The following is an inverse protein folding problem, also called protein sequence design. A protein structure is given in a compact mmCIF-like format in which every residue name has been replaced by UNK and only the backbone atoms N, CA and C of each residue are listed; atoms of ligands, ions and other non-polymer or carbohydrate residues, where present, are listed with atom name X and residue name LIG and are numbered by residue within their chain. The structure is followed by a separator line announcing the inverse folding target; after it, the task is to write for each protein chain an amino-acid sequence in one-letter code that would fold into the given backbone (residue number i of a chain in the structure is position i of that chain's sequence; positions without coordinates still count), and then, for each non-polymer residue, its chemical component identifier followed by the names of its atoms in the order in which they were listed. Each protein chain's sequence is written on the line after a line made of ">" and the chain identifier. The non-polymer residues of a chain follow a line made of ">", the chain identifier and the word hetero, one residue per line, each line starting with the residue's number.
data_IF_543453379262
#
_entry.id   IF_543453379262
#
_cell.length_a   1.000
_cell.length_b   1.000
_cell.length_c   1.000
_cell.angle_alpha   90.00
_cell.angle_beta   90.00
_cell.angle_gamma   90.00
#
_symmetry.space_group_name_H-M   'P 1'
#
loop_
_entity.id
_entity.type
_entity.pdbx_description
1 polymer ?
#
# COMPACT_ATOMS: atom_id res chain seq x y z
N UNK A 1 43.48 59.18 24.62
CA UNK A 1 43.78 57.32 23.95
C UNK A 1 43.09 56.61 24.90
N UNK A 2 41.77 56.60 24.75
CA UNK A 2 41.58 56.24 25.71
C UNK A 2 40.72 54.27 25.09
N UNK A 3 41.33 53.12 26.24
CA UNK A 3 41.37 51.95 26.23
C UNK A 3 39.93 51.25 25.33
N UNK A 4 39.62 50.26 24.17
CA UNK A 4 38.08 49.88 24.54
C UNK A 4 38.09 48.83 25.47
N UNK A 5 36.48 48.95 26.10
CA UNK A 5 36.13 47.55 27.46
C UNK A 5 36.26 46.31 26.48
N UNK A 6 36.71 45.24 27.90
CA UNK A 6 37.07 44.11 27.35
C UNK A 6 35.61 43.38 27.55
N UNK A 7 35.51 42.44 25.97
CA UNK A 7 34.26 41.67 26.06
C UNK A 7 34.60 40.76 27.14
N UNK A 8 33.10 40.38 27.69
CA UNK A 8 33.62 39.04 28.68
C UNK A 8 33.22 37.68 27.81
N UNK A 9 34.37 36.57 27.48
CA UNK A 9 33.96 35.41 26.78
C UNK A 9 33.21 34.63 27.52
N UNK A 10 31.97 34.51 26.90
CA UNK A 10 31.34 33.69 27.43
C UNK A 10 31.59 32.29 27.38
N UNK A 11 31.90 31.31 28.22
CA UNK A 11 32.71 29.64 28.55
C UNK A 11 31.25 29.26 28.57
N UNK A 12 30.88 28.72 27.65
CA UNK A 12 29.70 27.85 27.01
C UNK A 12 30.10 26.49 27.90
N UNK A 13 29.48 25.46 28.79
CA UNK A 13 30.11 24.65 29.34
C UNK A 13 29.73 23.61 28.16
N UNK A 14 30.55 22.41 27.90
CA UNK A 14 30.24 21.26 26.71
C UNK A 14 28.88 20.63 27.19
N UNK A 15 28.70 20.14 26.00
CA UNK A 15 26.98 19.42 25.94
C UNK A 15 27.01 18.41 26.64
N UNK A 16 25.83 17.65 27.66
CA UNK A 16 26.16 16.37 28.59
C UNK A 16 26.52 15.31 27.47
N UNK A 17 26.96 14.08 28.21
CA UNK A 17 27.18 12.84 27.29
C UNK A 17 25.77 12.51 26.85
N UNK A 18 25.73 11.66 25.66
CA UNK A 18 24.84 10.87 24.77
C UNK A 18 24.16 9.62 26.38
N UNK A 19 22.87 9.86 26.41
CA UNK A 19 22.67 8.52 27.06
C UNK A 19 23.31 6.94 26.85
N UNK A 20 23.22 6.33 27.20
CA UNK A 20 23.44 5.30 27.35
C UNK A 20 22.76 4.11 26.61
N UNK A 21 22.82 3.42 25.49
CA UNK A 21 21.89 2.11 25.04
C UNK A 21 21.15 1.58 25.24
N UNK A 22 19.85 1.35 25.34
CA UNK A 22 18.58 0.95 26.04
C UNK A 22 19.51 -0.74 26.27
N UNK A 23 19.82 -1.07 27.68
CA UNK A 23 19.94 -2.40 27.88
C UNK A 23 19.06 -3.69 27.25
N UNK A 24 20.18 -4.15 26.00
CA UNK A 24 19.17 -5.51 25.50
C UNK A 24 17.99 -6.20 26.29
N UNK A 25 16.66 -6.09 26.05
CA UNK A 25 15.57 -6.79 26.60
C UNK A 25 15.76 -8.41 25.79
N UNK A 26 16.25 -9.50 26.88
CA UNK A 26 15.84 -10.70 26.50
C UNK A 26 14.86 -10.79 25.39
N UNK A 27 15.28 -11.20 24.00
CA UNK A 27 14.31 -11.55 22.76
C UNK A 27 13.73 -13.03 23.42
N UNK A 28 12.96 -13.50 24.13
CA UNK A 28 12.81 -14.79 24.84
C UNK A 28 11.16 -14.85 25.46
N UNK A 29 9.98 -14.65 24.64
CA UNK A 29 9.42 -15.24 24.94
C UNK A 29 7.72 -14.74 24.25
N UNK A 30 7.65 -15.85 23.24
CA UNK A 30 6.40 -16.00 22.60
C UNK A 30 5.15 -15.53 23.80
N UNK A 31 4.51 -14.48 23.14
CA UNK A 31 3.27 -13.72 23.66
C UNK A 31 2.88 -13.97 22.37
N UNK A 32 1.95 -15.58 23.01
CA UNK A 32 1.07 -16.23 21.90
C UNK A 32 -0.67 -14.87 22.66
N UNK A 33 -0.36 -14.19 21.38
CA UNK A 33 -1.88 -13.13 21.20
C UNK A 33 -2.92 -14.25 21.03
N UNK A 34 -3.96 -14.30 22.18
CA UNK A 34 -4.98 -15.31 21.35
C UNK A 34 -5.98 -14.48 20.42
N UNK A 35 -5.76 -15.08 19.19
CA UNK A 35 -6.90 -14.40 18.04
C UNK A 35 -7.98 -15.44 18.68
N UNK A 36 -8.84 -14.38 19.05
CA UNK A 36 -10.04 -15.25 18.96
C UNK A 36 -10.65 -14.97 17.33
N UNK A 37 -10.39 -15.95 16.80
CA UNK A 37 -10.64 -16.28 15.10
C UNK A 37 -11.88 -17.43 15.38
N UNK A 38 -12.75 -17.20 15.41
CA UNK A 38 -13.70 -18.58 14.79
C UNK A 38 -12.67 -19.51 13.48
N UNK A 39 -12.20 -20.40 14.13
CA UNK A 39 -11.84 -21.45 12.83
C UNK A 39 -13.13 -21.56 11.60
N UNK A 40 -12.70 -20.62 10.67
CA UNK A 40 -13.46 -20.89 9.55
C UNK A 40 -13.22 -21.95 8.78
N UNK A 41 -13.11 -23.23 8.58
CA UNK A 41 -12.81 -24.42 7.65
C UNK A 41 -12.29 -23.79 6.48
N UNK A 42 -11.46 -24.94 6.36
CA UNK A 42 -10.56 -24.22 4.69
C UNK A 42 -11.43 -24.74 4.31
N UNK A 43 -12.05 -23.79 2.77
CA UNK A 43 -12.62 -23.96 1.57
C UNK A 43 -11.76 -24.95 0.73
N UNK A 44 -11.94 -26.18 -0.06
CA UNK A 44 -12.28 -26.43 -1.33
C UNK A 44 -12.21 -26.13 -2.10
N UNK A 45 -11.58 -25.34 -3.49
CA UNK A 45 -11.97 -24.85 -4.24
C UNK A 45 -12.40 -26.27 -5.35
N UNK A 46 -13.92 -26.31 -6.07
CA UNK A 46 -14.15 -27.10 -6.73
C UNK A 46 -13.74 -26.66 -8.45
N UNK A 47 -12.98 -25.67 -8.58
CA UNK A 47 -12.50 -25.28 -9.71
C UNK A 47 -11.75 -23.84 -9.50
N UNK A 48 -11.42 -23.45 -11.09
CA UNK A 48 -10.44 -22.54 -11.34
C UNK A 48 -11.48 -21.51 -11.05
N UNK A 49 -10.54 -20.22 -10.75
CA UNK A 49 -11.38 -19.08 -10.49
C UNK A 49 -11.73 -18.11 -11.77
N UNK A 50 -13.29 -17.73 -11.52
CA UNK A 50 -13.97 -16.98 -12.60
C UNK A 50 -13.83 -15.65 -12.58
N UNK A 51 -12.87 -15.18 -13.72
CA UNK A 51 -13.30 -13.31 -13.63
C UNK A 51 -14.68 -12.78 -13.68
N UNK A 52 -15.32 -11.98 -12.64
CA UNK A 52 -16.40 -11.40 -12.76
C UNK A 52 -16.58 -10.54 -13.25
N UNK A 53 -15.37 -9.32 -13.22
CA UNK A 53 -14.91 -8.05 -14.21
C UNK A 53 -13.53 -7.81 -14.43
N UNK A 54 -13.37 -6.86 -15.17
CA UNK A 54 -11.65 -6.50 -15.76
C UNK A 54 -11.52 -5.15 -16.01
N UNK A 55 -10.63 -4.50 -15.77
CA UNK A 55 -10.56 -3.47 -16.02
C UNK A 55 -8.49 -3.30 -16.29
N UNK A 56 -8.56 -2.51 -17.69
CA UNK A 56 -7.19 -1.68 -17.44
C UNK A 56 -6.86 -0.68 -17.61
N UNK A 57 -5.67 0.11 -17.21
CA UNK A 57 -5.23 1.41 -17.51
C UNK A 57 -3.68 1.54 -18.38
N UNK A 58 -3.66 2.19 -19.26
CA UNK A 58 -4.92 2.99 -19.85
C UNK A 58 -5.79 2.32 -20.56
N UNK A 59 -7.06 2.22 -21.00
CA UNK A 59 -8.10 2.14 -21.34
C UNK A 59 -7.82 2.64 -23.05
N UNK A 60 -7.70 3.66 -23.13
CA UNK A 60 -7.50 4.21 -24.55
C UNK A 60 -6.35 5.78 -24.71
N UNK A 61 -5.90 5.42 -25.85
CA UNK A 61 -4.53 6.79 -25.37
C UNK A 61 -5.13 7.57 -24.84
N UNK A 62 -4.48 8.48 -24.42
CA UNK A 62 -4.74 9.49 -23.68
C UNK A 62 -5.64 9.84 -22.39
N UNK A 63 -5.78 9.00 -21.74
CA UNK A 63 -6.36 8.74 -20.64
C UNK A 63 -5.38 9.66 -19.76
N UNK A 64 -6.34 9.95 -18.80
CA UNK A 64 -5.53 11.16 -17.84
C UNK A 64 -5.78 10.11 -15.88
N UNK A 65 -5.48 10.23 -15.45
CA UNK A 65 -5.40 9.67 -13.95
C UNK A 65 -5.91 10.84 -13.32
N UNK A 66 -6.87 10.47 -12.53
CA UNK A 66 -7.94 11.51 -11.81
C UNK A 66 -6.81 11.37 -10.47
N UNK A 67 -7.04 12.86 -10.09
CA UNK A 67 -6.00 12.96 -8.66
C UNK A 67 -6.78 12.78 -7.41
N UNK A 68 -6.16 12.19 -6.85
CA UNK A 68 -6.55 11.37 -4.98
C UNK A 68 -5.87 12.10 -4.15
N UNK A 69 -6.46 12.88 -3.33
CA UNK A 69 -6.79 13.97 -2.18
C UNK A 69 -5.64 12.86 -1.01
N UNK A 70 -4.67 13.21 -1.03
CA UNK A 70 -3.65 12.60 0.23
C UNK A 70 -2.69 11.72 -0.69
N UNK A 71 -2.84 11.64 -1.97
CA UNK A 71 -1.75 10.59 -2.74
C UNK A 71 -1.13 12.27 -4.00
N UNK A 72 -0.11 12.93 -3.96
CA UNK A 72 0.10 13.92 -4.35
C UNK A 72 1.02 14.04 -5.22
N UNK A 73 2.67 12.87 -4.65
CA UNK A 73 3.91 13.36 -5.18
C UNK A 73 3.80 12.18 -6.46
N UNK A 74 3.32 11.07 -6.40
CA UNK A 74 2.83 10.11 -7.85
C UNK A 74 2.17 9.53 -8.25
N UNK A 75 2.10 9.08 -9.75
CA UNK A 75 0.83 8.60 -10.05
C UNK A 75 0.67 7.29 -9.87
N UNK A 76 1.25 6.48 -8.77
CA UNK A 76 1.40 4.95 -8.86
C UNK A 76 -0.04 4.50 -8.20
N UNK A 77 -0.42 5.57 -7.31
CA UNK A 77 -1.32 5.20 -6.16
C UNK A 77 -2.98 5.85 -6.99
N UNK A 78 -2.95 6.50 -7.55
CA UNK A 78 -3.64 7.31 -8.75
C UNK A 78 -4.06 5.99 -9.77
N UNK A 79 -3.05 5.43 -10.09
CA UNK A 79 -3.19 4.12 -11.47
C UNK A 79 -3.75 2.86 -10.87
N UNK A 80 -2.95 2.84 -9.50
CA UNK A 80 -4.26 1.32 -8.90
C UNK A 80 -5.35 1.97 -8.40
N UNK A 81 -5.59 2.98 -8.23
CA UNK A 81 -6.93 3.32 -7.29
C UNK A 81 -7.78 3.31 -8.79
N UNK A 82 -7.74 4.06 -10.29
CA UNK A 82 -8.29 4.09 -10.77
C UNK A 82 -8.68 2.70 -11.80
N UNK A 83 -7.38 2.33 -11.87
CA UNK A 83 -7.77 0.71 -12.44
C UNK A 83 -8.81 -0.34 -11.46
N UNK A 84 -8.46 -0.18 -10.21
CA UNK A 84 -9.55 -1.24 -9.48
C UNK A 84 -10.98 -0.28 -9.36
N UNK A 85 -10.80 1.09 -9.32
CA UNK A 85 -12.33 1.12 -9.61
C UNK A 85 -13.11 1.27 -10.83
N UNK A 86 -12.48 0.96 -11.81
CA UNK A 86 -13.02 0.74 -13.20
C UNK A 86 -13.62 -0.72 -13.05
N UNK A 87 -12.82 -1.09 -12.32
CA UNK A 87 -13.48 -2.85 -12.42
C UNK A 87 -14.13 -3.30 -11.30
N UNK A 88 -14.65 -2.51 -10.29
CA UNK A 88 -15.48 -2.85 -9.28
C UNK A 88 -16.78 -1.83 -9.97
N UNK A 89 -16.36 -0.91 -10.51
CA UNK A 89 -17.65 0.25 -11.22
C UNK A 89 -18.68 -1.05 -12.46
N UNK A 90 -17.29 -1.70 -12.76
CA UNK A 90 -18.01 -2.87 -14.24
C UNK A 90 -18.86 -3.99 -13.49
N UNK A 91 -18.43 -4.16 -12.44
CA UNK A 91 -19.39 -5.19 -11.45
C UNK A 91 -20.81 -4.74 -10.56
N UNK A 92 -20.03 -3.86 -9.91
CA UNK A 92 -21.40 -2.94 -8.66
C UNK A 92 -22.40 -2.14 -9.38
N UNK A 93 -21.70 -1.18 -10.59
CA UNK A 93 -21.86 0.39 -10.47
C UNK A 93 -21.31 1.44 -9.72
N UNK A 94 -21.56 2.53 -9.49
CA UNK A 94 -21.28 3.28 -8.32
C UNK A 94 -20.98 3.00 -6.94
N UNK A 95 -19.58 3.37 -6.25
CA UNK A 95 -19.52 3.42 -4.77
C UNK A 95 -20.29 3.94 -4.13
N UNK A 96 -21.02 3.05 -2.60
CA UNK A 96 -20.23 1.69 -2.48
C UNK A 96 -20.73 0.27 -3.31
N UNK A 97 -20.35 -0.72 -2.95
CA UNK A 97 -20.18 -1.50 -3.51
C UNK A 97 -21.34 -2.85 -2.52
N UNK A 98 -22.52 -1.77 -2.37
CA UNK A 98 -23.58 -2.48 -1.44
C UNK A 98 -23.76 -4.07 -1.51
N UNK A 99 -23.57 -5.12 -0.89
CA UNK A 99 -23.80 -6.33 -0.55
C UNK A 99 -23.29 -7.13 -1.07
N UNK A 100 -21.72 -6.53 -1.56
CA UNK A 100 -21.18 -7.27 -2.20
C UNK A 100 -20.41 -8.25 -1.33
N UNK A 101 -19.82 -9.75 -1.63
CA UNK A 101 -19.42 -10.63 -0.87
C UNK A 101 -18.09 -9.68 0.40
N UNK A 102 -17.25 -10.97 1.19
CA UNK A 102 -16.13 -10.24 1.62
C UNK A 102 -15.06 -10.56 0.45
N UNK A 103 -14.76 -8.51 0.46
CA UNK A 103 -13.67 -8.54 -0.91
C UNK A 103 -12.47 -8.73 -0.56
N UNK A 104 -11.29 -9.28 -0.39
CA UNK A 104 -10.28 -9.06 -0.41
C UNK A 104 -9.35 -7.94 -1.43
N UNK A 105 -8.60 -7.25 -1.28
CA UNK A 105 -7.83 -6.61 -1.96
C UNK A 105 -6.13 -6.99 -2.34
N UNK A 106 -5.34 -7.37 -3.53
CA UNK A 106 -4.54 -7.86 -3.64
C UNK A 106 -3.62 -6.91 -4.61
N UNK A 107 -2.49 -6.15 -4.20
CA UNK A 107 -1.85 -5.78 -5.21
C UNK A 107 -0.29 -6.27 -5.75
N UNK A 108 -0.08 -6.40 -6.84
CA UNK A 108 1.17 -6.68 -7.40
C UNK A 108 2.16 -5.82 -8.02
N UNK A 109 3.02 -5.41 -7.26
CA UNK A 109 3.85 -4.32 -7.66
C UNK A 109 5.31 -4.68 -7.91
N UNK A 110 6.01 -5.03 -9.36
CA UNK A 110 7.53 -5.03 -9.15
C UNK A 110 8.19 -4.12 -8.38
N UNK A 111 8.09 -2.71 -8.99
CA UNK A 111 8.63 -1.52 -8.68
C UNK A 111 7.92 -1.36 -7.38
N UNK A 112 6.55 -1.11 -6.48
CA UNK A 112 6.52 -0.41 -6.17
C UNK A 112 5.79 1.38 -6.50
N UNK A 113 5.93 2.06 -5.50
CA UNK A 113 5.62 3.27 -5.73
C UNK A 113 7.29 4.07 -5.62
N UNK A 114 7.69 4.46 -6.86
CA UNK A 114 9.30 4.78 -7.21
C UNK A 114 8.94 5.85 -7.26
N UNK A 115 7.77 6.97 -8.02
CA UNK A 115 7.98 8.25 -7.59
C UNK A 115 8.04 8.91 -6.04
N UNK A 116 7.40 8.35 -5.11
CA UNK A 116 7.21 8.81 -3.73
C UNK A 116 8.31 8.22 -3.42
N UNK A 117 8.83 7.00 -3.76
CA UNK A 117 10.41 7.00 -3.09
C UNK A 117 11.54 7.84 -3.23
N UNK A 118 11.70 8.12 -4.46
CA UNK A 118 12.50 9.09 -5.25
C UNK A 118 12.39 10.20 -4.44
N UNK A 119 11.23 10.88 -4.33
CA UNK A 119 10.94 11.92 -3.05
C UNK A 119 11.32 12.09 -1.94
N UNK A 120 11.69 11.12 -1.02
CA UNK A 120 11.84 10.56 -0.25
C UNK A 120 13.18 10.64 -0.22
N UNK A 121 13.75 9.92 -1.35
CA UNK A 121 15.34 10.18 -1.34
C UNK A 121 16.12 11.25 -1.22
N UNK A 122 15.10 12.16 -2.17
CA UNK A 122 15.32 13.90 -2.42
C UNK A 122 15.61 14.61 -0.95
N UNK A 123 13.99 14.35 -0.44
CA UNK A 123 13.90 14.96 0.91
C UNK A 123 15.08 14.78 1.89
N UNK A 124 15.29 13.18 2.10
CA UNK A 124 16.61 13.13 3.32
C UNK A 124 17.89 13.46 2.40
N UNK A 125 18.42 13.22 0.58
CA UNK A 125 19.68 14.03 0.93
C UNK A 125 19.84 15.54 0.67
N UNK A 126 18.35 16.35 0.40
CA UNK A 126 19.02 17.62 1.26
C UNK A 126 18.51 18.39 2.68
N UNK A 127 18.20 17.28 3.40
CA UNK A 127 17.95 17.22 4.85
C UNK A 127 16.65 17.91 5.29
N UNK A 128 15.68 18.06 4.25
CA UNK A 128 14.40 18.48 4.04
C UNK A 128 13.33 17.63 5.27
N UNK A 129 12.50 18.20 5.94
CA UNK A 129 11.80 17.51 7.00
C UNK A 129 10.75 17.40 5.79
N UNK A 130 10.70 15.84 6.06
CA UNK A 130 9.65 14.92 5.50
C UNK A 130 8.36 15.17 5.90
N UNK A 131 7.28 15.58 4.87
CA UNK A 131 5.76 15.29 5.36
C UNK A 131 5.66 13.70 6.30
N UNK A 132 5.00 13.28 7.24
CA UNK A 132 4.55 12.54 7.30
C UNK A 132 3.55 11.76 6.78
N UNK A 133 2.88 12.50 6.13
CA UNK A 133 1.74 12.08 5.33
C UNK A 133 2.36 11.27 4.14
N UNK A 134 3.77 12.18 3.51
CA UNK A 134 4.03 11.37 2.35
C UNK A 134 5.19 10.08 2.85
N UNK A 135 5.29 9.85 4.12
CA UNK A 135 5.74 8.46 4.78
C UNK A 135 4.90 7.18 4.47
N UNK A 136 3.84 7.87 5.14
CA UNK A 136 2.22 6.76 4.88
C UNK A 136 2.12 6.64 3.48
N UNK A 137 2.31 7.61 2.61
CA UNK A 137 1.60 7.56 0.98
C UNK A 137 2.81 6.38 0.43
N UNK A 138 3.92 6.17 1.37
CA UNK A 138 4.91 5.31 0.08
C UNK A 138 4.46 3.73 0.84
N UNK A 139 3.70 3.64 1.33
CA UNK A 139 3.12 2.07 1.94
C UNK A 139 2.45 1.72 0.96
N UNK A 140 2.39 0.63 -0.33
CA UNK A 140 1.43 0.45 -1.51
C UNK A 140 -0.23 0.00 -0.65
N UNK A 141 -0.16 -0.56 0.57
CA UNK A 141 -1.59 -0.48 1.35
C UNK A 141 -2.07 0.07 1.02
N UNK A 142 -1.57 1.76 1.50
CA UNK A 142 -2.97 3.39 1.84
C UNK A 142 -3.44 3.19 0.67
N UNK A 143 -3.40 3.24 -0.54
CA UNK A 143 -3.90 3.66 -1.98
C UNK A 143 -4.77 2.00 -1.71
N UNK A 144 -4.78 0.81 -1.54
CA UNK A 144 -5.46 -0.36 -1.62
C UNK A 144 -6.53 -0.07 -0.57
N UNK A 145 -6.48 0.30 0.74
CA UNK A 145 -6.78 1.33 2.07
C UNK A 145 -7.91 2.38 1.73
N UNK A 146 -7.38 2.98 0.87
CA UNK A 146 -8.65 4.25 0.27
C UNK A 146 -9.63 3.41 -0.48
N UNK A 147 -9.06 2.54 -1.27
CA UNK A 147 -9.97 2.15 -2.70
C UNK A 147 -11.09 1.08 -1.78
N UNK A 148 -10.80 0.07 -0.89
CA UNK A 148 -11.10 -0.39 0.42
C UNK A 148 -12.51 0.48 0.99
N UNK A 149 -11.89 1.69 1.72
CA UNK A 149 -12.65 2.63 2.34
C UNK A 149 -13.99 3.24 1.79
N UNK A 150 -13.65 3.58 0.25
CA UNK A 150 -14.57 4.42 -0.35
C UNK A 150 -15.64 3.50 -1.03
N UNK A 151 -15.21 1.83 -1.26
CA UNK A 151 -16.03 0.70 -1.97
C UNK A 151 -16.82 0.20 -0.69
N UNK A 152 -16.32 0.50 0.59
CA UNK A 152 -17.13 -0.36 1.77
C UNK A 152 -16.55 -2.10 1.49
N UNK A 153 -14.86 -2.42 1.45
CA UNK A 153 -14.85 -3.87 1.11
C UNK A 153 -14.23 -3.81 2.34
N UNK A 154 -14.28 -5.34 2.73
CA UNK A 154 -13.81 -5.67 3.99
C UNK A 154 -13.04 -6.84 4.27
N UNK A 155 -12.53 -7.40 3.15
CA UNK A 155 -11.81 -8.63 3.07
C UNK A 155 -10.23 -7.74 3.55
N UNK A 156 -9.26 -8.66 3.71
CA UNK A 156 -7.94 -8.67 3.65
C UNK A 156 -6.78 -7.82 2.54
N UNK A 157 -6.40 -6.92 3.23
CA UNK A 157 -5.57 -5.70 2.17
C UNK A 157 -4.09 -6.69 1.88
N UNK A 158 -3.80 -6.73 0.93
CA UNK A 158 -2.49 -7.65 0.57
C UNK A 158 -1.39 -7.05 -0.54
N UNK A 159 -0.28 -6.28 -0.29
CA UNK A 159 0.16 -5.88 -1.45
C UNK A 159 1.78 -6.50 -1.30
N UNK A 160 2.21 -6.88 -2.54
CA UNK A 160 3.24 -7.93 -3.32
C UNK A 160 4.13 -6.72 -4.00
N UNK A 161 5.54 -7.12 -3.57
CA UNK A 161 6.66 -6.48 -4.27
C UNK A 161 7.39 -7.74 -5.25
N UNK A 162 8.62 -7.41 -5.77
CA UNK A 162 9.69 -8.10 -6.39
C UNK A 162 9.94 -9.58 -6.02
N UNK A 163 9.48 -10.58 -7.20
CA UNK A 163 9.55 -11.64 -7.19
C UNK A 163 8.76 -12.29 -7.70
N UNK A 164 7.61 -11.84 -8.15
CA UNK A 164 6.33 -12.68 -8.34
C UNK A 164 6.61 -12.43 -9.71
N UNK A 165 6.16 -13.87 -10.36
CA UNK A 165 5.65 -14.23 -12.01
C UNK A 165 4.24 -13.81 -11.85
N UNK A 166 4.03 -12.64 -12.34
CA UNK A 166 2.70 -11.46 -13.17
C UNK A 166 1.43 -12.33 -12.80
N UNK A 167 1.00 -13.03 -13.51
CA UNK A 167 -0.31 -13.26 -13.27
C UNK A 167 -0.60 -14.93 -13.02
N UNK A 168 0.07 -15.84 -12.78
CA UNK A 168 0.02 -17.09 -11.80
C UNK A 168 0.15 -16.89 -10.45
N UNK A 169 1.13 -16.30 -10.06
CA UNK A 169 1.22 -15.95 -8.35
C UNK A 169 0.09 -15.18 -8.17
N UNK A 170 -0.59 -14.49 -8.68
CA UNK A 170 -1.80 -13.24 -8.49
C UNK A 170 -3.08 -14.77 -8.16
N UNK A 171 -3.05 -15.14 -9.12
CA UNK A 171 -4.34 -16.38 -9.60
C UNK A 171 -4.22 -17.23 -8.01
N UNK A 172 -2.49 -18.04 -7.88
CA UNK A 172 -2.79 -18.40 -6.91
C UNK A 172 -2.84 -17.85 -5.54
N UNK A 173 -2.58 -16.71 -5.13
CA UNK A 173 -2.36 -15.78 -4.19
C UNK A 173 -3.74 -15.40 -3.83
N UNK A 174 -4.75 -15.30 -4.77
CA UNK A 174 -6.52 -15.20 -4.48
C UNK A 174 -7.26 -16.45 -4.28
N UNK A 175 -6.51 -17.55 -4.50
CA UNK A 175 -7.08 -18.86 -4.76
C UNK A 175 -7.00 -19.25 -2.89
N UNK A 176 -5.82 -18.91 -2.52
CA UNK A 176 -5.15 -19.01 -1.34
C UNK A 176 -6.19 -18.18 0.17
N UNK A 177 -6.27 -16.97 -0.26
CA UNK A 177 -7.44 -15.93 0.48
C UNK A 177 -8.45 -16.46 0.63
N UNK A 178 -9.05 -17.11 -0.67
CA UNK A 178 -10.69 -17.35 -0.64
C UNK A 178 -10.32 -19.24 0.08
N UNK A 179 -9.40 -20.09 -0.54
CA UNK A 179 -9.52 -21.38 0.54
C UNK A 179 -9.44 -21.41 2.44
N UNK A 180 -8.17 -20.28 2.23
CA UNK A 180 -8.51 -20.03 3.97
C UNK A 180 -9.18 -19.27 4.41
N UNK A 181 -10.69 -19.06 4.26
CA UNK A 181 -11.91 -18.38 3.96
C UNK A 181 -11.26 -16.76 4.52
N UNK A 182 -10.40 -16.61 3.97
CA UNK A 182 -10.44 -14.92 4.46
C UNK A 182 -10.82 -13.79 3.69
N UNK A 183 -11.50 -14.00 2.15
CA UNK A 183 -12.02 -13.86 1.54
C UNK A 183 -13.25 -14.74 0.62
N UNK A 184 -14.27 -13.58 -0.02
CA UNK A 184 -15.27 -14.76 -0.50
C UNK A 184 -14.96 -14.34 -2.08
N UNK A 185 -14.28 -13.11 -2.47
CA UNK A 185 -13.70 -12.60 -3.62
C UNK A 185 -12.04 -12.05 -3.47
N UNK A 186 -12.24 -11.86 -4.89
CA UNK A 186 -10.62 -10.68 -4.48
C UNK A 186 -10.50 -10.12 -5.49
N UNK A 187 -10.34 -8.54 -5.38
CA UNK A 187 -9.95 -7.66 -6.11
C UNK A 187 -8.66 -7.42 -6.59
N UNK A 188 -7.81 -8.49 -7.66
CA UNK A 188 -6.48 -8.31 -7.85
C UNK A 188 -6.02 -6.92 -8.70
N UNK A 189 -5.23 -6.35 -8.55
CA UNK A 189 -4.29 -5.61 -9.38
C UNK A 189 -3.00 -5.74 -9.52
N UNK A 190 -2.51 -5.51 -10.51
CA UNK A 190 -0.83 -5.88 -11.21
C UNK A 190 -1.11 -4.18 -11.71
N UNK A 191 0.33 -3.54 -11.01
CA UNK A 191 0.63 -2.19 -11.36
C UNK A 191 1.78 -1.78 -11.70
N UNK A 192 2.65 -1.05 -12.63
CA UNK A 192 3.97 -1.19 -13.08
C UNK A 192 3.92 0.24 -13.79
N UNK A 193 4.81 1.03 -13.03
CA UNK A 193 5.00 2.62 -13.35
C UNK A 193 6.19 2.14 -14.29
N UNK A 194 6.29 2.96 -15.10
CA UNK A 194 7.22 3.00 -16.26
C UNK A 194 6.66 4.09 -17.51
N UNK A 195 7.43 4.36 -18.49
CA UNK A 195 6.77 4.84 -19.86
C UNK A 195 6.73 3.89 -20.78
N UNK A 196 5.27 3.82 -21.07
CA UNK A 196 4.09 4.11 -20.06
C UNK A 196 3.34 3.40 -18.53
N UNK A 197 3.13 4.12 -18.24
CA UNK A 197 2.30 3.61 -16.70
C UNK A 197 1.46 2.79 -17.22
N UNK A 198 1.01 1.33 -16.70
CA UNK A 198 0.00 0.49 -16.74
C UNK A 198 -0.31 -0.09 -15.49
N UNK A 199 -1.82 -0.41 -15.91
CA UNK A 199 -2.05 -1.69 -14.58
C UNK A 199 -3.40 -2.45 -14.76
N UNK A 200 -3.48 -3.59 -14.65
CA UNK A 200 -4.66 -4.39 -15.19
C UNK A 200 -5.56 -4.96 -13.68
N UNK A 201 -7.09 -4.56 -13.34
CA UNK A 201 -7.48 -5.35 -11.63
C UNK A 201 -8.65 -6.14 -12.87
N UNK A 202 -8.69 -7.22 -11.95
CA UNK A 202 -9.16 -8.25 -12.35
C UNK A 202 -10.20 -8.72 -11.12
N UNK A 203 -11.28 -8.95 -10.93
CA UNK A 203 -12.27 -9.62 -9.49
C UNK A 203 -12.95 -11.16 -9.86
N UNK A 204 -12.06 -11.79 -8.91
CA UNK A 204 -12.17 -13.41 -9.21
C UNK A 204 -12.71 -13.49 -8.33
N UNK A 205 -13.51 -14.41 -8.38
CA UNK A 205 -14.11 -15.88 -7.11
C UNK A 205 -14.46 -17.05 -7.79
N UNK A 206 -14.61 -17.87 -6.80
CA UNK A 206 -14.69 -19.33 -6.88
C UNK A 206 -15.97 -19.88 -8.42
#
# INVERSE_FOLDING_TARGET
>A
MTAPPSVPVLVTDPPPPPPPPPSSVPVGGTVAVPVAGSAVAPRVLSGPLRVLAAARWPERPGDELPAIAGFVESAFSPLVAETAERCLRARYGPPPAAGAPRTALLLVSPSGDTGTADALARANATGQRVAPLLFFQSNPNAVLGHVAARWQLDGPVVALGLGFEEERDLHERAALLIEDGDADQVLAVIAVQGPPDRATAVLLAP
#
